data_IF_325232025087
#
_entry.id   IF_325232025087
#
_cell.length_a   1.000
_cell.length_b   1.000
_cell.length_c   1.000
_cell.angle_alpha   90.00
_cell.angle_beta   90.00
_cell.angle_gamma   90.00
#
_symmetry.space_group_name_H-M   'P 1'
#
loop_
_entity.id
_entity.type
_entity.pdbx_description
1 polymer ?
#
# COMPACT_ATOMS: atom_id res chain seq x y z
N UNK A 1 -20.70 -21.28 -39.62
CA UNK A 1 -20.32 -19.63 -39.10
C UNK A 1 -20.67 -19.83 -37.49
N UNK A 2 -19.13 -19.88 -36.57
CA UNK A 2 -19.34 -19.86 -35.16
C UNK A 2 -19.13 -18.38 -35.11
N UNK A 3 -20.72 -18.16 -34.28
CA UNK A 3 -20.51 -17.09 -33.39
C UNK A 3 -20.08 -17.03 -32.18
N UNK A 4 -18.59 -16.10 -32.15
CA UNK A 4 -18.23 -16.49 -30.79
C UNK A 4 -18.83 -15.26 -29.46
N UNK A 5 -19.51 -16.26 -28.97
CA UNK A 5 -20.12 -14.65 -27.74
C UNK A 5 -19.29 -14.14 -27.37
N UNK A 6 -18.63 -12.88 -27.28
CA UNK A 6 -18.17 -12.47 -26.38
C UNK A 6 -18.36 -12.78 -24.77
N UNK A 7 -17.42 -13.98 -23.91
CA UNK A 7 -17.72 -14.17 -22.63
C UNK A 7 -17.55 -12.60 -22.05
N UNK A 8 -18.35 -12.46 -20.71
CA UNK A 8 -18.48 -11.47 -19.53
C UNK A 8 -17.05 -11.33 -19.30
N UNK A 9 -16.69 -9.63 -19.87
CA UNK A 9 -14.75 -9.54 -19.57
C UNK A 9 -15.64 -9.65 -17.71
N UNK A 10 -14.32 -9.42 -17.05
CA UNK A 10 -14.70 -9.45 -15.72
C UNK A 10 -14.99 -7.69 -15.53
N UNK A 11 -15.92 -7.02 -15.23
CA UNK A 11 -15.84 -5.86 -14.82
C UNK A 11 -14.81 -5.58 -13.69
N UNK A 12 -14.22 -4.65 -13.90
CA UNK A 12 -13.37 -3.96 -13.12
C UNK A 12 -13.35 -3.55 -11.54
N UNK A 13 -13.68 -4.76 -10.61
CA UNK A 13 -14.18 -4.21 -9.15
C UNK A 13 -13.68 -3.03 -8.68
N UNK A 14 -14.89 -1.80 -8.55
CA UNK A 14 -14.74 -0.68 -7.93
C UNK A 14 -14.46 -0.90 -6.30
N UNK A 15 -13.28 -1.62 -5.72
CA UNK A 15 -12.93 -1.80 -3.81
C UNK A 15 -11.88 -2.49 -4.31
N UNK A 16 -10.59 -2.75 -5.49
CA UNK A 16 -9.55 -3.36 -5.28
C UNK A 16 -8.63 -1.61 -4.35
N UNK A 17 -8.63 -1.39 -3.15
CA UNK A 17 -7.65 -0.68 -2.07
C UNK A 17 -6.92 -0.66 -3.32
N UNK A 18 -6.19 0.32 -4.22
CA UNK A 18 -4.80 0.23 -5.24
C UNK A 18 -4.16 1.50 -3.85
N UNK A 19 -3.49 0.80 -3.57
CA UNK A 19 -2.14 1.37 -2.52
C UNK A 19 -1.67 2.29 -3.16
N UNK A 20 -2.22 3.21 -3.15
CA UNK A 20 -1.39 4.91 -3.58
C UNK A 20 0.30 4.96 -3.29
N UNK A 21 0.86 4.98 -4.02
CA UNK A 21 2.50 5.35 -3.61
C UNK A 21 2.93 6.84 -2.93
N UNK A 22 2.01 7.62 -3.47
CA UNK A 22 1.65 8.68 -3.02
C UNK A 22 1.48 8.94 -1.49
N UNK A 23 0.57 8.21 -0.89
CA UNK A 23 -0.03 8.33 0.51
C UNK A 23 1.01 7.24 1.47
N UNK A 24 1.36 6.56 0.55
CA UNK A 24 2.36 5.68 1.73
C UNK A 24 3.37 6.49 1.96
N UNK A 25 4.23 7.37 0.62
CA UNK A 25 5.15 8.20 0.86
C UNK A 25 4.91 9.25 2.18
N UNK A 26 3.66 9.96 1.78
CA UNK A 26 3.47 10.52 3.09
C UNK A 26 2.98 10.09 4.31
N UNK A 27 2.60 8.87 4.85
CA UNK A 27 2.28 8.18 5.86
C UNK A 27 3.74 7.80 6.41
N UNK A 28 4.52 7.48 5.65
CA UNK A 28 6.23 6.85 5.86
C UNK A 28 6.89 8.56 6.82
N UNK A 29 6.45 9.82 5.60
CA UNK A 29 7.10 10.94 5.63
C UNK A 29 6.63 11.71 7.38
N UNK A 30 5.68 11.16 7.65
CA UNK A 30 4.53 11.97 9.03
C UNK A 30 5.60 10.77 9.85
N UNK A 31 5.76 9.60 10.00
CA UNK A 31 6.21 8.90 11.02
C UNK A 31 7.65 9.55 11.11
N UNK A 32 8.39 9.54 10.51
CA UNK A 32 9.96 10.06 10.63
C UNK A 32 10.37 11.67 11.26
N UNK A 33 8.53 12.50 9.98
CA UNK A 33 8.26 13.69 10.78
C UNK A 33 8.84 14.03 12.21
N UNK A 34 8.37 13.47 13.21
CA UNK A 34 7.79 13.67 14.30
C UNK A 34 9.21 13.76 15.28
N UNK A 35 9.36 14.70 16.45
CA UNK A 35 10.63 14.84 17.17
C UNK A 35 11.14 13.50 17.72
N UNK A 36 11.85 13.25 18.01
CA UNK A 36 12.55 11.99 18.58
C UNK A 36 13.97 12.89 19.43
N UNK A 37 13.73 12.76 20.51
CA UNK A 37 14.71 13.61 21.72
C UNK A 37 15.10 12.53 22.37
N UNK A 38 15.14 11.42 22.14
CA UNK A 38 16.16 9.72 22.51
C UNK A 38 16.98 9.32 21.00
N UNK A 39 17.66 8.78 21.19
CA UNK A 39 17.57 7.37 20.25
C UNK A 39 16.58 6.14 19.72
N UNK A 40 15.84 6.05 21.37
CA UNK A 40 15.21 5.08 21.16
C UNK A 40 14.16 5.84 20.48
N UNK A 41 13.23 7.02 20.69
CA UNK A 41 12.74 7.55 20.17
C UNK A 41 12.55 7.82 18.13
N UNK A 42 13.72 7.46 17.96
CA UNK A 42 14.64 7.55 16.68
C UNK A 42 14.35 5.98 16.16
N UNK A 43 14.71 4.92 16.84
CA UNK A 43 14.45 3.87 16.20
C UNK A 43 13.16 3.30 16.49
N UNK A 44 12.48 3.70 16.94
CA UNK A 44 11.03 3.84 17.07
C UNK A 44 9.80 4.39 15.83
N UNK A 45 10.95 5.30 15.77
CA UNK A 45 10.20 5.72 14.25
C UNK A 45 10.79 5.03 12.82
N UNK A 46 12.07 4.63 13.11
CA UNK A 46 11.95 3.62 12.12
C UNK A 46 11.37 2.32 12.01
N UNK A 47 11.13 1.95 12.94
CA UNK A 47 9.94 0.48 13.09
C UNK A 47 9.12 1.06 12.88
N UNK A 48 8.65 1.83 13.02
CA UNK A 48 7.37 2.63 12.42
C UNK A 48 7.16 2.66 10.66
N UNK A 49 7.84 3.27 10.26
CA UNK A 49 7.58 3.48 8.92
C UNK A 49 8.29 2.34 8.18
N UNK A 50 8.95 1.38 8.86
CA UNK A 50 8.80 0.04 8.45
C UNK A 50 7.51 -0.64 8.36
N UNK A 51 7.26 -0.85 9.16
CA UNK A 51 5.63 -1.53 9.19
C UNK A 51 4.91 -0.75 8.08
N UNK A 52 4.75 0.30 8.11
CA UNK A 52 4.16 1.34 6.79
C UNK A 52 4.41 0.55 5.59
N UNK A 53 5.56 0.60 4.69
CA UNK A 53 6.05 0.01 4.27
C UNK A 53 5.64 -1.56 3.86
N UNK A 54 5.82 -2.41 4.59
CA UNK A 54 5.42 -3.75 4.87
C UNK A 54 4.33 -4.22 4.84
N UNK A 55 3.30 -3.54 5.25
CA UNK A 55 1.87 -3.30 4.72
C UNK A 55 1.44 -3.20 3.20
N UNK A 56 2.06 -1.92 3.10
CA UNK A 56 1.56 -1.07 1.78
C UNK A 56 1.80 -2.42 0.68
N UNK A 57 3.37 -2.97 0.98
CA UNK A 57 3.72 -4.38 -0.04
C UNK A 57 2.88 -5.69 0.05
N UNK A 58 2.78 -5.81 1.36
CA UNK A 58 1.95 -7.01 1.80
C UNK A 58 0.07 -6.95 1.27
N UNK A 59 -0.25 -5.77 1.18
CA UNK A 59 -1.55 -5.04 0.69
C UNK A 59 -1.19 -5.21 -1.10
N UNK A 60 -0.07 -4.48 -1.57
CA UNK A 60 -0.58 -4.71 -3.30
C UNK A 60 0.02 -5.92 -3.76
N UNK A 61 0.59 -6.86 -3.02
CA UNK A 61 0.88 -8.42 -2.97
C UNK A 61 -0.49 -9.08 -3.39
N UNK A 62 -1.43 -8.74 -2.27
CA UNK A 62 -2.95 -9.28 -2.28
C UNK A 62 -3.97 -9.02 -3.74
N UNK A 63 -4.25 -7.88 -3.92
CA UNK A 63 -4.54 -6.80 -4.79
C UNK A 63 -4.69 -7.47 -6.29
N UNK A 64 -3.27 -7.62 -6.36
CA UNK A 64 -2.83 -8.27 -7.83
C UNK A 64 -3.07 -9.60 -8.21
N UNK A 65 -4.26 -10.10 -7.28
CA UNK A 65 -4.32 -11.46 -7.83
C UNK A 65 -5.60 -11.87 -8.16
#
# INVERSE_FOLDING_TARGET
>A
MSDAKPGPTPAAMPGASQVSPEDVRAAVAEALGQPAPTPQDRVAQFERAHEILDEALSSARRGGK
#
